data_IF_319827591665
#
_entry.id   IF_319827591665
#
_cell.length_a   1.000
_cell.length_b   1.000
_cell.length_c   1.000
_cell.angle_alpha   90.00
_cell.angle_beta   90.00
_cell.angle_gamma   90.00
#
_symmetry.space_group_name_H-M   'P 1'
#
loop_
_entity.id
_entity.type
_entity.pdbx_description
1 polymer ?
#
# COMPACT_ATOMS: atom_id res chain seq x y z
N UNK A 1 5.59 5.90 0.55
CA UNK A 1 4.82 5.43 -0.13
C UNK A 1 4.24 6.32 -0.90
N UNK A 2 3.70 7.70 -0.70
CA UNK A 2 3.29 8.57 -1.51
C UNK A 2 4.24 8.80 -3.33
N UNK A 3 5.14 8.66 -2.47
CA UNK A 3 6.68 8.73 -3.31
C UNK A 3 7.19 8.07 -4.52
N UNK A 4 6.72 6.57 -4.03
CA UNK A 4 7.21 4.97 -4.28
C UNK A 4 6.30 4.53 -5.46
N UNK A 5 5.07 4.86 -4.64
CA UNK A 5 4.00 4.23 -5.49
C UNK A 5 3.71 4.99 -6.39
N UNK A 6 3.76 6.56 -7.22
CA UNK A 6 3.83 6.38 -8.53
C UNK A 6 4.79 6.62 -9.78
N UNK A 7 6.28 6.37 -9.02
CA UNK A 7 7.38 5.59 -9.61
C UNK A 7 7.23 4.20 -10.08
N UNK A 8 6.19 3.61 -9.21
CA UNK A 8 6.71 2.37 -9.59
C UNK A 8 4.71 2.02 -10.45
N UNK A 9 4.31 2.28 -10.42
CA UNK A 9 2.45 2.07 -10.87
C UNK A 9 2.08 3.04 -11.96
N UNK A 10 2.58 4.60 -12.01
CA UNK A 10 2.13 5.43 -12.71
C UNK A 10 1.19 6.16 -11.67
N UNK A 11 0.68 7.26 -12.29
CA UNK A 11 0.17 8.52 -11.51
C UNK A 11 -1.22 7.17 -10.95
N UNK A 12 -1.48 7.96 -9.55
CA UNK A 12 -2.38 7.32 -8.76
C UNK A 12 -3.70 8.15 -8.78
N UNK A 13 -4.91 7.24 -8.84
CA UNK A 13 -6.34 8.03 -8.13
C UNK A 13 -6.20 8.60 -6.52
N UNK A 14 -6.83 10.05 -6.41
CA UNK A 14 -7.00 10.79 -5.60
C UNK A 14 -6.85 9.35 -3.98
N UNK A 15 -8.04 8.59 -4.35
CA UNK A 15 -8.12 7.95 -3.31
C UNK A 15 -7.24 7.10 -2.65
N UNK A 16 -6.74 6.95 -3.71
CA UNK A 16 -4.89 6.15 -3.22
C UNK A 16 -4.08 7.20 -2.14
N UNK A 17 -4.16 8.22 -2.50
CA UNK A 17 -3.75 9.11 -1.25
C UNK A 17 -4.22 9.13 -0.43
N UNK A 18 -5.49 9.48 -0.15
CA UNK A 18 -6.52 9.50 1.31
C UNK A 18 -6.47 8.40 1.72
N UNK A 19 -6.05 6.65 1.29
CA UNK A 19 -6.26 5.71 1.72
C UNK A 19 -5.06 5.80 2.38
N UNK A 20 -3.58 5.93 1.97
CA UNK A 20 -2.28 6.34 2.46
C UNK A 20 -2.54 7.71 3.64
N UNK A 21 -3.33 8.07 3.87
CA UNK A 21 -3.42 9.37 4.59
C UNK A 21 -4.17 8.82 5.83
N UNK A 22 -4.96 7.76 5.56
CA UNK A 22 -6.06 7.72 6.50
C UNK A 22 -5.13 6.11 7.58
N UNK A 23 -4.64 5.68 7.14
CA UNK A 23 -3.79 4.19 7.84
C UNK A 23 -3.23 4.29 8.76
N UNK A 24 -2.86 3.63 9.86
CA UNK A 24 -2.30 3.43 10.92
C UNK A 24 -0.92 3.19 10.57
N UNK A 25 0.63 4.00 11.36
CA UNK A 25 1.44 2.89 11.03
C UNK A 25 2.21 2.04 10.65
N UNK A 26 1.61 1.22 11.58
CA UNK A 26 1.98 -0.58 10.99
C UNK A 26 1.66 -1.26 9.44
N UNK A 27 0.11 -0.18 9.11
CA UNK A 27 -0.46 -0.70 8.05
C UNK A 27 0.83 -0.01 7.00
N UNK A 28 1.10 1.39 7.11
CA UNK A 28 2.11 2.07 6.12
C UNK A 28 3.38 0.78 6.03
N UNK A 29 3.94 0.63 7.07
CA UNK A 29 5.24 -0.22 7.32
C UNK A 29 5.22 -1.57 6.76
N UNK A 30 4.15 -2.18 6.66
CA UNK A 30 3.63 -3.18 5.69
C UNK A 30 3.46 -3.20 4.37
N UNK A 31 2.41 -1.67 4.01
CA UNK A 31 2.28 -1.21 2.47
C UNK A 31 3.86 -1.32 1.95
N UNK A 32 4.61 -0.77 3.19
CA UNK A 32 6.15 -0.16 2.33
C UNK A 32 6.87 -1.50 1.87
N UNK A 33 7.22 -2.39 2.61
CA UNK A 33 7.78 -3.62 2.08
C UNK A 33 7.26 -4.39 0.99
N UNK A 34 6.06 -4.20 1.26
CA UNK A 34 5.14 -4.83 -0.26
C UNK A 34 5.38 -4.24 -1.40
N UNK A 35 5.75 -2.83 -1.54
CA UNK A 35 5.97 -2.04 -2.51
C UNK A 35 7.04 -2.89 -3.09
N UNK A 36 8.55 -2.89 -2.20
CA UNK A 36 9.51 -3.94 -3.00
C UNK A 36 9.23 -5.03 -4.18
N UNK A 37 8.51 -5.81 -3.60
CA UNK A 37 7.99 -6.87 -5.25
C UNK A 37 6.36 -7.44 -5.20
N UNK A 38 5.65 -6.26 -5.10
CA UNK A 38 4.29 -6.08 -5.59
C UNK A 38 4.17 -6.14 -6.62
N UNK A 39 3.46 -6.87 -7.57
CA UNK A 39 3.23 -6.84 -8.91
C UNK A 39 1.92 -5.50 -9.42
N UNK A 40 1.28 -5.38 -8.84
CA UNK A 40 -0.20 -4.24 -8.49
C UNK A 40 0.16 -3.26 -7.40
N UNK A 41 -0.91 -2.51 -7.13
CA UNK A 41 -1.36 -1.93 -6.36
C UNK A 41 -2.23 -3.08 -5.25
N UNK A 42 -2.83 -3.41 -5.77
CA UNK A 42 -4.03 -4.31 -5.26
C UNK A 42 -3.10 -5.16 -4.11
N UNK A 43 -1.91 -5.92 -4.87
CA UNK A 43 -0.74 -6.42 -3.72
C UNK A 43 0.01 -6.28 -2.81
N UNK A 44 0.04 -4.69 -3.08
CA UNK A 44 0.62 -3.21 -1.70
C UNK A 44 -0.42 -3.64 -0.66
N UNK A 45 -1.76 -3.10 -0.96
CA UNK A 45 -3.09 -2.85 -0.09
C UNK A 45 -3.64 -4.03 0.17
N UNK A 46 -2.90 -5.63 0.09
CA UNK A 46 -3.73 -6.83 0.32
C UNK A 46 -3.96 -6.38 2.03
N UNK A 47 -4.70 -6.74 2.43
CA UNK A 47 -4.72 -7.47 4.09
C UNK A 47 -4.58 -8.17 4.47
N UNK A 48 -3.58 -8.65 5.34
CA UNK A 48 -3.30 -9.99 5.99
C UNK A 48 -4.57 -9.99 6.70
N UNK A 49 -4.99 -10.98 6.32
CA UNK A 49 -5.77 -11.95 6.82
C UNK A 49 -5.25 -12.38 8.02
N UNK A 50 -5.05 -11.87 9.15
CA UNK A 50 -4.37 -12.82 10.06
C UNK A 50 -5.59 -13.34 10.63
N UNK A 51 -6.01 -14.75 10.32
CA UNK A 51 -7.11 -14.95 10.71
C UNK A 51 -6.97 -15.86 12.27
N UNK A 52 -7.40 -15.12 13.08
CA UNK A 52 -6.94 -15.21 14.68
C UNK A 52 -7.94 -17.14 14.40
N UNK A 53 -6.78 -17.77 14.66
CA UNK A 53 -7.42 -19.21 14.98
C UNK A 53 -7.57 -19.30 16.65
#
# INVERSE_FOLDING_TARGET
>A
LLRMLPRRFGPLPNEISERIHKADPDTIESWADRVLDAKSLDDVFSENKTYLA
#
